data_IF_823992772814
#
_entry.id   IF_823992772814
#
_cell.length_a   1.000
_cell.length_b   1.000
_cell.length_c   1.000
_cell.angle_alpha   90.00
_cell.angle_beta   90.00
_cell.angle_gamma   90.00
#
_symmetry.space_group_name_H-M   'P 1'
#
loop_
_entity.id
_entity.type
_entity.pdbx_description
1 polymer ?
#
# COMPACT_ATOMS: atom_id res chain seq x y z
N UNK A 1 15.73 4.68 1.03
CA UNK A 1 14.63 5.69 1.24
C UNK A 1 13.68 5.72 0.78
N UNK A 2 12.13 4.26 1.33
CA UNK A 2 11.82 4.09 0.22
C UNK A 2 10.31 4.89 0.11
N UNK A 3 10.26 5.65 -1.16
CA UNK A 3 9.22 6.35 -1.17
C UNK A 3 7.58 5.98 -0.17
N UNK A 4 7.16 6.60 0.67
CA UNK A 4 6.14 6.62 1.62
C UNK A 4 4.28 6.67 0.87
N UNK A 5 4.41 6.75 -0.49
CA UNK A 5 3.07 6.98 -1.46
C UNK A 5 3.51 5.29 -2.04
N UNK A 6 3.08 3.76 -1.82
CA UNK A 6 2.42 3.15 -3.17
C UNK A 6 2.19 3.62 -4.04
N UNK A 7 2.46 3.76 -5.01
CA UNK A 7 1.78 4.46 -6.53
C UNK A 7 1.65 3.61 -7.02
N UNK A 8 1.67 2.78 -7.08
CA UNK A 8 1.46 1.12 -7.86
C UNK A 8 0.62 0.95 -8.90
N UNK A 9 -0.39 2.16 -9.31
CA UNK A 9 -1.46 2.07 -10.24
C UNK A 9 -1.91 3.05 -11.30
N UNK A 10 -0.61 4.26 -10.92
CA UNK A 10 -0.65 5.22 -11.45
C UNK A 10 0.77 6.15 -11.83
N UNK A 11 1.07 5.90 -13.67
CA UNK A 11 2.31 6.32 -14.20
C UNK A 11 2.20 7.92 -14.04
N UNK A 12 3.34 8.83 -14.03
CA UNK A 12 3.58 9.78 -13.18
C UNK A 12 2.66 11.16 -14.54
N UNK A 13 3.11 10.49 -16.12
CA UNK A 13 2.69 11.20 -17.26
C UNK A 13 1.44 11.06 -17.38
N UNK A 14 0.50 10.25 -16.37
CA UNK A 14 -1.06 10.28 -16.41
C UNK A 14 -1.85 11.08 -16.24
N UNK A 15 -3.03 11.69 -16.30
CA UNK A 15 -3.70 12.61 -16.82
C UNK A 15 -5.32 12.53 -15.86
N UNK A 16 -5.49 12.23 -14.38
CA UNK A 16 -6.47 12.22 -14.07
C UNK A 16 -7.55 13.74 -14.05
N UNK A 17 -9.12 13.12 -14.13
CA UNK A 17 -10.19 13.94 -15.08
C UNK A 17 -10.84 13.80 -13.42
N UNK A 18 -11.32 15.29 -12.36
CA UNK A 18 -12.03 15.10 -11.47
C UNK A 18 -13.01 16.11 -11.90
N UNK A 19 -14.12 15.69 -11.93
CA UNK A 19 -15.38 16.71 -12.37
C UNK A 19 -14.96 17.63 -13.36
N UNK A 20 -14.36 18.69 -13.75
CA UNK A 20 -14.23 19.48 -15.31
C UNK A 20 -12.88 19.85 -15.12
N UNK A 21 -12.23 19.10 -13.97
CA UNK A 21 -10.66 19.12 -14.05
C UNK A 21 -9.40 19.00 -14.42
N UNK A 22 -8.69 18.77 -15.24
CA UNK A 22 -7.44 17.38 -15.34
C UNK A 22 -6.37 18.30 -14.49
N UNK A 23 -5.61 16.90 -14.00
CA UNK A 23 -4.40 17.27 -13.68
C UNK A 23 -3.40 16.25 -13.88
N UNK A 24 -2.15 16.29 -14.04
CA UNK A 24 -1.18 15.57 -14.38
C UNK A 24 -0.94 14.94 -12.89
N UNK A 25 -0.64 13.33 -12.78
CA UNK A 25 -0.50 12.31 -11.98
C UNK A 25 0.82 12.84 -10.97
N UNK A 26 2.07 13.35 -11.52
CA UNK A 26 2.86 13.67 -11.07
C UNK A 26 3.06 15.01 -10.19
N UNK A 27 2.09 15.93 -11.39
CA UNK A 27 1.86 17.22 -10.08
C UNK A 27 1.10 16.89 -9.08
N UNK A 28 0.18 16.04 -8.57
CA UNK A 28 -0.66 15.54 -7.48
C UNK A 28 0.31 14.82 -6.54
N UNK A 29 1.13 13.95 -6.87
CA UNK A 29 1.91 13.30 -6.11
C UNK A 29 3.14 14.29 -5.78
N UNK A 30 3.41 15.31 -6.50
CA UNK A 30 4.33 16.25 -5.88
C UNK A 30 3.69 16.55 -4.37
N UNK A 31 2.69 17.92 -5.27
CA UNK A 31 1.75 18.78 -4.26
C UNK A 31 1.49 17.91 -2.73
N UNK A 32 1.00 16.48 -3.01
CA UNK A 32 0.60 16.10 -1.36
C UNK A 32 1.98 15.61 -0.78
N UNK A 33 2.80 15.23 -1.80
CA UNK A 33 3.83 14.53 -0.65
C UNK A 33 4.69 16.32 0.08
N UNK A 34 4.54 17.39 -0.69
CA UNK A 34 4.94 18.51 -0.03
C UNK A 34 3.80 19.08 1.45
N UNK A 35 2.83 18.74 0.73
CA UNK A 35 1.75 19.16 2.10
C UNK A 35 1.81 18.19 2.84
N UNK A 36 1.90 16.77 3.06
CA UNK A 36 2.22 15.94 3.94
C UNK A 36 3.33 16.08 4.59
N UNK A 37 4.58 16.59 4.11
CA UNK A 37 5.97 16.84 4.64
C UNK A 37 5.84 17.89 5.40
N UNK A 38 5.11 19.23 5.29
CA UNK A 38 5.13 20.34 5.86
C UNK A 38 3.92 19.73 7.17
N UNK A 39 2.62 19.35 7.30
CA UNK A 39 1.79 18.17 8.20
C UNK A 39 2.77 17.94 9.07
N UNK A 40 3.35 16.76 8.50
CA UNK A 40 4.02 15.74 9.36
C UNK A 40 5.28 16.52 10.58
N UNK A 41 5.75 17.36 9.92
CA UNK A 41 6.83 18.37 10.57
C UNK A 41 6.26 18.85 11.74
N UNK A 42 4.70 19.68 11.20
CA UNK A 42 4.38 19.99 12.54
C UNK A 42 3.77 18.88 13.64
N UNK A 43 3.45 17.85 13.40
CA UNK A 43 3.14 16.93 14.03
C UNK A 43 4.47 16.25 14.84
N UNK A 44 5.75 16.12 14.29
CA UNK A 44 6.53 15.66 15.18
C UNK A 44 7.15 16.57 16.31
N UNK A 45 6.98 18.04 16.06
CA UNK A 45 7.54 18.88 16.28
C UNK A 45 6.82 18.95 18.00
N UNK A 46 4.78 18.87 17.85
CA UNK A 46 4.14 18.65 19.17
C UNK A 46 4.57 17.32 19.94
N UNK A 47 4.25 16.45 19.43
CA UNK A 47 4.64 15.12 19.26
C UNK A 47 5.97 15.36 20.49
N UNK A 48 7.08 15.58 19.71
CA UNK A 48 8.34 15.51 20.66
C UNK A 48 8.28 16.36 22.17
N UNK A 49 7.08 17.62 21.96
CA UNK A 49 6.77 18.39 23.07
C UNK A 49 6.38 17.82 24.40
N UNK A 50 5.44 16.22 24.40
CA UNK A 50 4.62 16.59 25.09
C UNK A 50 3.70 17.08 25.70
N UNK A 51 2.67 17.15 23.85
CA UNK A 51 1.37 17.69 24.05
C UNK A 51 0.28 16.70 23.64
N UNK A 52 -0.14 15.96 24.05
CA UNK A 52 -0.67 14.60 23.35
C UNK A 52 -2.44 14.91 23.44
N UNK A 53 -2.84 15.67 23.12
CA UNK A 53 -4.13 15.79 22.88
C UNK A 53 -4.66 16.37 21.47
N UNK A 54 -4.10 16.31 20.41
CA UNK A 54 -4.14 17.74 19.69
C UNK A 54 -4.49 16.51 18.45
N UNK A 55 -5.90 17.08 18.38
CA UNK A 55 -6.41 15.60 16.94
C UNK A 55 -6.07 16.80 15.62
N UNK A 56 -5.01 16.10 14.66
CA UNK A 56 -4.56 16.79 13.57
C UNK A 56 -5.08 16.75 12.58
N UNK A 57 -5.23 18.01 11.27
CA UNK A 57 -5.82 17.85 10.46
C UNK A 57 -5.14 18.26 9.30
N UNK A 58 -4.62 17.33 8.20
CA UNK A 58 -3.96 17.07 6.86
C UNK A 58 -5.17 18.66 6.03
N UNK A 59 -3.63 19.37 5.96
CA UNK A 59 -4.28 20.67 4.84
C UNK A 59 -3.30 20.61 4.12
N UNK A 60 -4.49 20.57 2.82
CA UNK A 60 -3.63 20.63 1.08
C UNK A 60 -3.89 21.81 0.74
N UNK A 61 -3.19 22.76 0.31
CA UNK A 61 -3.61 24.21 -0.43
C UNK A 61 -4.76 24.89 0.69
N UNK A 62 -4.64 24.63 1.46
CA UNK A 62 -5.50 25.90 2.63
C UNK A 62 -6.62 24.93 2.73
N UNK A 63 -7.04 24.17 2.49
CA UNK A 63 -8.08 23.24 2.56
C UNK A 63 -7.80 21.94 3.80
N UNK A 64 -9.29 21.50 4.20
CA UNK A 64 -9.15 20.33 5.07
C UNK A 64 -9.02 19.40 4.16
N UNK A 65 -8.46 18.01 3.98
CA UNK A 65 -8.39 17.38 3.37
C UNK A 65 -9.81 16.14 3.87
N UNK A 66 -10.70 15.95 3.00
CA UNK A 66 -11.94 15.04 3.40
C UNK A 66 -11.45 13.61 3.72
N UNK A 67 -12.09 12.70 5.06
CA UNK A 67 -11.74 11.71 5.15
C UNK A 67 -11.99 10.78 4.10
N UNK A 68 -12.89 11.03 3.15
CA UNK A 68 -13.30 10.71 1.82
C UNK A 68 -12.59 9.85 0.86
N UNK A 69 -11.31 10.60 0.98
CA UNK A 69 -9.96 10.74 0.08
C UNK A 69 -9.18 9.40 0.73
N UNK A 70 -9.20 9.18 1.98
CA UNK A 70 -8.16 8.37 2.81
C UNK A 70 -9.51 6.90 3.00
N UNK A 71 -9.94 7.10 2.71
CA UNK A 71 -11.11 5.70 3.35
C UNK A 71 -11.91 4.77 1.51
N UNK A 72 -12.81 5.98 0.96
CA UNK A 72 -13.06 5.28 0.22
C UNK A 72 -12.82 5.82 -1.43
N UNK A 73 -12.16 6.90 -1.42
CA UNK A 73 -11.16 7.36 -2.30
C UNK A 73 -12.59 8.57 -3.48
N UNK A 74 -11.77 9.57 -3.84
CA UNK A 74 -12.53 10.07 -4.80
C UNK A 74 -12.52 9.54 -6.20
N UNK A 75 -13.96 9.78 -6.84
CA UNK A 75 -14.16 9.73 -8.22
C UNK A 75 -13.49 10.12 -9.16
N UNK A 76 -12.82 9.94 -10.11
CA UNK A 76 -12.23 10.47 -11.04
C UNK A 76 -12.22 9.78 -12.65
N UNK A 77 -11.61 10.10 -13.52
CA UNK A 77 -11.16 9.23 -14.74
C UNK A 77 -9.69 9.16 -15.22
N UNK A 78 -8.87 8.22 -15.12
CA UNK A 78 -7.49 7.95 -15.51
C UNK A 78 -7.41 8.44 -17.17
N UNK A 79 -6.73 8.71 -17.57
CA UNK A 79 -6.02 8.78 -19.40
C UNK A 79 -4.83 8.31 -19.66
N UNK A 80 -4.61 7.77 -19.73
CA UNK A 80 -3.09 6.64 -20.31
C UNK A 80 -2.58 7.26 -21.84
N UNK A 81 -1.32 7.22 -21.79
CA UNK A 81 -1.17 7.79 -22.67
C UNK A 81 -1.39 6.39 -23.85
N UNK A 82 -1.74 6.73 -24.73
CA UNK A 82 -2.23 5.80 -25.94
C UNK A 82 -3.20 5.31 -25.92
N UNK A 83 -4.21 5.73 -24.75
CA UNK A 83 -5.48 5.09 -24.55
C UNK A 83 -6.47 6.22 -25.23
N UNK A 84 -7.46 5.65 -25.94
CA UNK A 84 -8.44 6.36 -26.75
C UNK A 84 -9.49 7.00 -25.99
N UNK A 85 -10.08 6.40 -24.75
CA UNK A 85 -10.64 6.76 -24.00
C UNK A 85 -9.99 7.09 -22.28
N UNK A 86 -11.48 8.05 -21.45
CA UNK A 86 -10.63 7.81 -20.36
C UNK A 86 -11.92 7.01 -19.49
N UNK A 87 -10.49 6.34 -18.58
CA UNK A 87 -11.27 5.06 -17.53
C UNK A 87 -11.80 5.54 -16.47
N UNK A 88 -12.76 5.29 -15.94
CA UNK A 88 -13.65 5.40 -14.79
C UNK A 88 -12.81 4.87 -13.20
N UNK A 89 -12.68 5.47 -12.36
CA UNK A 89 -12.01 4.86 -11.38
C UNK A 89 -12.14 5.58 -10.13
N UNK A 90 -11.51 5.54 -9.25
CA UNK A 90 -11.18 6.49 -7.98
C UNK A 90 -9.66 6.67 -7.16
N UNK A 91 -9.37 7.80 -6.85
CA UNK A 91 -7.89 8.24 -6.36
C UNK A 91 -8.26 7.74 -4.66
N UNK A 92 -7.30 6.96 -4.02
CA UNK A 92 -7.43 7.12 -2.82
C UNK A 92 -6.07 7.56 -2.33
N UNK A 93 -5.99 7.90 -1.30
CA UNK A 93 -4.68 8.17 -0.98
C UNK A 93 -4.55 7.21 0.63
N UNK A 94 -3.05 6.46 0.73
CA UNK A 94 -3.16 5.40 1.81
C UNK A 94 -1.37 6.63 2.50
N UNK A 95 -1.47 6.22 3.27
CA UNK A 95 -0.55 7.35 4.85
C UNK A 95 -0.25 5.62 5.22
N UNK A 96 1.33 5.52 5.89
CA UNK A 96 1.45 4.38 6.36
C UNK A 96 2.39 5.18 6.97
N UNK A 97 2.53 4.71 8.51
CA UNK A 97 3.38 5.01 9.87
C UNK A 97 3.99 3.21 9.68
N UNK A 98 5.61 3.33 9.83
CA UNK A 98 6.49 2.35 10.29
C UNK A 98 7.07 2.68 11.19
N UNK A 99 7.27 1.65 11.99
CA UNK A 99 8.68 1.39 13.21
C UNK A 99 9.40 1.01 13.00
N UNK A 100 10.72 1.50 13.35
CA UNK A 100 11.99 1.05 12.33
C UNK A 100 13.08 0.94 13.75
N UNK A 101 13.03 -0.19 14.83
CA UNK A 101 13.96 -0.75 15.47
C UNK A 101 15.82 -0.74 14.85
N UNK A 102 16.23 0.05 15.31
CA UNK A 102 17.90 -0.32 15.53
C UNK A 102 18.32 -1.71 15.49
N UNK A 103 17.65 -2.60 15.69
CA UNK A 103 18.20 -3.83 15.79
C UNK A 103 17.11 -4.52 14.66
N UNK A 104 17.05 -5.43 13.65
CA UNK A 104 15.79 -6.26 13.02
C UNK A 104 16.12 -7.14 14.36
N UNK A 105 14.72 -7.45 14.59
CA UNK A 105 14.94 -8.78 15.29
C UNK A 105 14.42 -9.83 13.86
N UNK A 106 15.16 -10.65 13.80
CA UNK A 106 15.71 -11.68 12.93
C UNK A 106 14.25 -12.40 13.01
N UNK A 107 13.34 -11.73 12.07
CA UNK A 107 12.16 -12.78 11.90
C UNK A 107 12.69 -13.92 11.42
N UNK A 108 12.83 -15.00 12.35
CA UNK A 108 12.68 -16.52 11.79
C UNK A 108 11.38 -16.83 11.48
N UNK A 109 11.58 -16.95 10.50
CA UNK A 109 10.20 -17.44 9.12
C UNK A 109 9.94 -18.57 10.04
N UNK A 110 9.18 -18.68 10.78
CA UNK A 110 8.89 -20.20 11.17
C UNK A 110 8.13 -20.83 10.07
N UNK A 111 9.24 -21.42 9.64
CA UNK A 111 8.66 -22.76 8.34
C UNK A 111 8.02 -23.77 9.17
N UNK A 112 7.18 -23.80 10.09
CA UNK A 112 6.75 -24.76 10.93
C UNK A 112 5.03 -25.23 10.13
N UNK A 113 4.73 -24.56 9.75
CA UNK A 113 3.56 -24.72 8.61
C UNK A 113 3.48 -25.35 7.77
N UNK A 114 4.53 -25.20 6.94
CA UNK A 114 4.96 -25.50 5.33
C UNK A 114 5.81 -27.04 6.18
N UNK A 115 6.47 -27.96 6.35
CA UNK A 115 6.88 -29.58 6.57
C UNK A 115 6.36 -30.17 6.76
N UNK A 116 5.20 -29.62 7.62
CA UNK A 116 4.16 -30.99 8.18
C UNK A 116 2.98 -31.55 6.87
N UNK A 117 3.01 -30.96 5.83
CA UNK A 117 2.17 -31.14 4.70
C UNK A 117 3.46 -32.12 3.42
N UNK A 118 4.51 -31.91 3.09
CA UNK A 118 5.79 -32.57 2.67
C UNK A 118 5.74 -33.89 2.85
N UNK A 119 5.75 -33.54 4.41
CA UNK A 119 6.33 -35.01 5.74
C UNK A 119 4.68 -36.35 5.52
N UNK A 120 3.81 -35.39 5.08
CA UNK A 120 2.21 -36.36 4.90
C UNK A 120 2.15 -36.70 3.59
N UNK A 121 2.46 -35.88 2.55
CA UNK A 121 2.94 -36.47 1.44
C UNK A 121 3.41 -37.60 1.03
N UNK A 122 4.94 -37.62 1.54
CA UNK A 122 5.89 -38.65 1.60
C UNK A 122 5.39 -39.56 2.36
N UNK A 123 5.05 -40.06 3.46
CA UNK A 123 4.12 -40.83 4.03
C UNK A 123 3.10 -41.44 3.04
N UNK A 124 2.30 -40.62 2.62
CA UNK A 124 1.31 -41.22 1.78
C UNK A 124 1.92 -42.03 0.00
N UNK A 125 2.65 -41.70 -0.37
CA UNK A 125 3.24 -41.77 -1.35
C UNK A 125 4.05 -43.45 -0.78
N UNK A 126 4.57 -43.31 -0.08
CA UNK A 126 5.16 -44.94 0.20
C UNK A 126 4.25 -46.10 0.30
N UNK A 127 2.71 -45.57 0.75
CA UNK A 127 1.82 -46.60 1.13
C UNK A 127 1.45 -46.84 -0.67
N UNK A 128 0.84 -46.40 -1.34
CA UNK A 128 0.89 -46.57 -3.07
C UNK A 128 2.04 -47.29 -3.70
N UNK A 129 3.29 -46.50 -2.94
CA UNK A 129 4.77 -47.55 -3.81
C UNK A 129 4.03 -49.46 -2.93
N UNK A 130 3.72 -49.66 -1.84
CA UNK A 130 4.10 -50.88 -1.12
C UNK A 130 2.50 -51.47 -1.78
N UNK A 131 1.26 -50.69 -2.11
CA UNK A 131 0.52 -51.92 -3.00
C UNK A 131 0.80 -51.99 -4.23
N UNK A 132 1.55 -51.40 -4.87
CA UNK A 132 1.98 -51.70 -6.60
C UNK A 132 2.64 -53.23 -6.25
N UNK A 133 3.71 -53.02 -5.57
CA UNK A 133 4.32 -54.23 -5.18
C UNK A 133 3.71 -55.52 -4.64
N UNK A 134 2.83 -54.84 -4.13
CA UNK A 134 1.74 -56.38 -3.84
C UNK A 134 0.86 -56.73 -5.07
N UNK A 135 0.58 -55.99 -5.80
CA UNK A 135 -0.58 -56.72 -6.94
C UNK A 135 0.52 -57.25 -8.24
N UNK A 136 1.87 -56.82 -8.08
CA UNK A 136 2.77 -57.54 -9.48
C UNK A 136 3.03 -59.08 -8.61
N UNK A 137 2.66 -59.67 -7.90
CA UNK A 137 3.24 -61.29 -7.08
C UNK A 137 1.77 -62.39 -7.80
#
# INVERSE_FOLDING_TARGET
MSDVVDSENCEDYEVLLFENHTSLVQKIKQNFESALKDSIQSIIISVSGQQSSDIFHIIVGGKYCNQQWFEEGKECKLLKLGAKEWQPGKVRIKVTLEFCPDELEEVEFQEEEKIDEMDKVAKSLDDIRQKLNQETK
#
